data_IF_930368910900
#
_entry.id   IF_930368910900
#
_cell.length_a   1.000
_cell.length_b   1.000
_cell.length_c   1.000
_cell.angle_alpha   90.00
_cell.angle_beta   90.00
_cell.angle_gamma   90.00
#
_symmetry.space_group_name_H-M   'P 1'
#
loop_
_entity.id
_entity.type
_entity.pdbx_description
1 polymer ?
#
# COMPACT_ATOMS: atom_id res chain seq x y z
N UNK A 1 13.61 3.65 -7.18
CA UNK A 1 14.90 4.17 -7.34
C UNK A 1 15.44 3.33 -6.30
N UNK A 2 16.40 1.91 -6.95
CA UNK A 2 16.85 0.95 -5.78
C UNK A 2 18.41 2.19 -5.46
N UNK A 3 19.47 1.32 -4.55
CA UNK A 3 20.65 1.83 -4.03
C UNK A 3 21.27 2.14 -5.07
N UNK A 4 21.58 1.89 -6.24
CA UNK A 4 22.73 1.91 -7.30
C UNK A 4 22.50 2.68 -8.52
N UNK A 5 21.06 3.19 -8.63
CA UNK A 5 20.44 4.40 -8.95
C UNK A 5 20.52 5.83 -8.41
N UNK A 6 20.46 5.54 -7.06
CA UNK A 6 20.46 6.89 -6.24
C UNK A 6 22.08 7.10 -6.00
N UNK A 7 22.91 6.44 -5.95
CA UNK A 7 24.52 6.33 -5.55
C UNK A 7 24.71 7.07 -6.65
N UNK A 8 24.76 6.56 -7.93
CA UNK A 8 24.74 6.70 -9.82
C UNK A 8 24.39 8.11 -9.74
N UNK A 9 22.93 8.63 -9.01
CA UNK A 9 23.00 9.88 -9.37
C UNK A 9 23.37 10.98 -8.14
N UNK A 10 24.21 10.74 -7.39
CA UNK A 10 24.94 12.11 -6.66
C UNK A 10 24.83 11.91 -5.17
N UNK A 11 22.87 11.18 -5.31
CA UNK A 11 22.29 11.44 -3.65
C UNK A 11 22.95 10.45 -2.73
N UNK A 12 23.03 11.38 -1.51
CA UNK A 12 23.36 10.50 -0.37
C UNK A 12 22.49 9.55 0.14
N UNK A 13 23.15 8.62 0.07
CA UNK A 13 22.03 7.41 1.26
C UNK A 13 22.24 7.02 2.42
N UNK A 14 21.76 7.42 2.87
CA UNK A 14 21.09 7.69 4.76
C UNK A 14 20.89 5.97 5.14
N UNK A 15 21.93 5.45 5.98
CA UNK A 15 21.87 4.07 6.50
C UNK A 15 20.48 4.57 7.62
N UNK A 16 19.41 4.34 7.85
CA UNK A 16 18.86 4.15 8.84
C UNK A 16 17.94 2.59 8.16
N UNK A 17 18.39 1.80 9.69
CA UNK A 17 17.02 0.43 9.64
C UNK A 17 16.76 1.10 10.15
N UNK A 18 15.42 1.14 9.80
CA UNK A 18 13.29 0.93 10.52
C UNK A 18 12.95 -0.03 9.53
N UNK A 19 12.66 -1.09 10.14
CA UNK A 19 12.13 -2.20 9.63
C UNK A 19 10.60 -2.36 10.18
N UNK A 20 10.22 -1.70 8.99
CA UNK A 20 8.71 -1.56 8.65
C UNK A 20 8.09 -1.83 7.02
N UNK A 21 9.21 -1.90 6.15
CA UNK A 21 8.96 -1.89 5.01
C UNK A 21 8.72 -0.52 3.82
N UNK A 22 10.09 -0.29 4.04
CA UNK A 22 10.82 1.15 3.44
C UNK A 22 10.57 1.10 2.07
N UNK A 23 9.94 2.22 1.45
CA UNK A 23 10.19 2.38 -0.39
C UNK A 23 10.87 3.10 -0.49
N UNK A 24 11.22 4.59 0.13
CA UNK A 24 12.54 5.27 -0.54
C UNK A 24 13.89 4.93 0.27
N UNK A 25 14.56 4.40 -0.07
CA UNK A 25 15.95 3.80 0.25
C UNK A 25 17.22 5.15 0.28
N UNK A 26 17.14 6.09 -0.74
CA UNK A 26 17.53 7.74 -0.71
C UNK A 26 16.85 8.28 0.55
N UNK A 27 15.68 7.96 1.16
CA UNK A 27 15.15 9.49 2.37
C UNK A 27 15.40 8.91 3.82
N UNK A 28 15.28 10.21 4.66
CA UNK A 28 15.82 10.25 6.10
C UNK A 28 14.78 10.16 6.62
N UNK A 29 14.16 9.19 7.08
CA UNK A 29 12.90 9.12 7.89
C UNK A 29 13.16 9.92 9.47
N UNK A 30 14.49 10.13 9.73
CA UNK A 30 14.55 10.59 11.25
C UNK A 30 14.24 12.19 10.59
N UNK A 31 14.86 12.77 9.80
CA UNK A 31 14.64 14.61 9.52
C UNK A 31 13.19 14.79 9.10
N UNK A 32 13.16 15.70 8.68
CA UNK A 32 11.71 16.76 8.11
C UNK A 32 11.28 16.04 6.94
N UNK A 33 9.91 15.93 6.78
CA UNK A 33 9.20 15.45 5.98
C UNK A 33 7.79 15.55 5.52
N UNK A 34 7.16 15.29 4.18
CA UNK A 34 5.64 15.36 4.27
C UNK A 34 5.71 13.84 3.78
N UNK A 35 4.98 13.21 4.48
CA UNK A 35 4.64 11.45 4.02
C UNK A 35 2.94 11.33 3.43
N UNK A 36 2.42 10.55 2.94
CA UNK A 36 1.11 10.03 2.76
C UNK A 36 1.17 8.54 2.94
N UNK A 37 0.98 7.87 4.35
CA UNK A 37 0.96 6.64 4.76
C UNK A 37 -0.17 5.71 4.33
N UNK A 38 -0.20 4.66 4.00
CA UNK A 38 -1.46 3.58 4.42
C UNK A 38 -1.01 2.50 5.04
N UNK A 39 -1.58 2.42 5.80
CA UNK A 39 -2.01 0.95 6.72
C UNK A 39 -3.30 0.27 6.67
N UNK A 40 -2.85 -1.20 5.66
CA UNK A 40 -4.25 -2.09 5.33
C UNK A 40 -4.57 -2.90 6.57
N UNK A 41 -5.67 -3.32 6.47
CA UNK A 41 -5.96 -4.20 7.53
C UNK A 41 -5.78 -5.48 7.29
N UNK A 42 -5.32 -6.22 8.35
CA UNK A 42 -4.96 -7.57 7.57
C UNK A 42 -6.17 -8.36 7.17
N UNK A 43 -5.93 -8.72 5.89
CA UNK A 43 -6.99 -9.73 5.25
C UNK A 43 -7.62 -8.60 4.33
N UNK A 44 -7.82 -7.51 4.46
CA UNK A 44 -8.43 -6.38 4.48
C UNK A 44 -9.83 -6.61 5.01
N UNK A 45 -9.94 -7.06 5.96
CA UNK A 45 -11.08 -7.28 6.21
C UNK A 45 -12.13 -5.32 7.00
N UNK A 46 -13.11 -5.44 6.60
CA UNK A 46 -14.00 -4.32 6.57
C UNK A 46 -14.33 -3.50 8.18
N UNK A 47 -13.31 -3.49 8.98
CA UNK A 47 -13.47 -3.36 10.24
C UNK A 47 -13.30 -2.20 10.64
N UNK A 48 -13.36 -1.13 10.00
CA UNK A 48 -13.22 0.36 10.27
C UNK A 48 -14.17 1.26 9.47
N UNK A 49 -15.47 0.62 8.90
CA UNK A 49 -16.39 1.12 9.05
C UNK A 49 -17.19 0.37 8.10
N UNK A 50 -18.14 1.56 7.01
CA UNK A 50 -18.75 0.80 5.96
C UNK A 50 -19.21 1.98 4.90
N UNK A 51 -18.99 1.39 3.72
CA UNK A 51 -18.98 2.66 2.83
C UNK A 51 -20.96 3.05 2.29
N UNK A 52 -21.21 4.50 2.31
CA UNK A 52 -22.45 4.68 2.55
C UNK A 52 -22.28 6.10 1.54
N UNK A 53 -23.75 6.36 1.23
CA UNK A 53 -24.30 7.74 0.30
C UNK A 53 -24.25 7.67 -1.49
N UNK A 54 -24.51 8.36 -2.00
CA UNK A 54 -24.83 8.00 -3.38
C UNK A 54 -23.60 8.95 -4.49
N UNK A 55 -23.31 8.10 -5.45
CA UNK A 55 -22.02 8.52 -6.04
C UNK A 55 -22.10 9.75 -6.69
N UNK A 56 -23.85 9.91 -7.34
CA UNK A 56 -24.28 11.14 -8.05
C UNK A 56 -24.82 12.43 -7.60
N UNK A 57 -24.28 12.51 -5.79
CA UNK A 57 -24.24 13.27 -4.57
C UNK A 57 -23.43 14.57 -4.92
N UNK A 58 -24.09 16.13 -4.42
CA UNK A 58 -22.85 16.83 -4.75
C UNK A 58 -22.28 16.53 -3.96
N UNK A 59 -20.49 17.28 -3.80
CA UNK A 59 -19.71 17.69 -2.49
C UNK A 59 -20.35 18.64 -1.33
N UNK A 60 -20.79 17.75 -0.21
CA UNK A 60 -21.19 19.15 0.62
C UNK A 60 -22.58 18.14 1.10
N UNK A 61 -23.28 17.61 0.28
CA UNK A 61 -24.22 16.84 0.27
C UNK A 61 -24.56 15.90 1.53
N UNK A 62 -25.55 15.89 2.42
CA UNK A 62 -25.61 14.82 3.51
C UNK A 62 -25.48 13.60 3.16
N UNK A 63 -25.96 13.14 1.59
CA UNK A 63 -25.82 11.81 0.82
C UNK A 63 -24.34 11.32 0.12
N UNK A 64 -23.70 12.92 0.53
CA UNK A 64 -21.86 12.57 -0.34
C UNK A 64 -21.24 11.31 0.01
N UNK A 65 -20.53 10.29 -0.81
CA UNK A 65 -20.10 9.21 -0.48
C UNK A 65 -18.98 9.38 0.57
N UNK A 66 -19.18 8.65 1.80
CA UNK A 66 -18.74 8.64 3.09
C UNK A 66 -18.20 7.39 3.39
N UNK A 67 -17.21 7.04 4.56
CA UNK A 67 -17.53 6.21 5.20
C UNK A 67 -18.09 6.25 6.43
N UNK A 68 -19.35 5.34 7.15
CA UNK A 68 -19.64 5.37 7.77
C UNK A 68 -18.75 4.67 9.21
N UNK A 69 -18.33 5.85 10.22
CA UNK A 69 -17.24 4.36 10.78
C UNK A 69 -17.92 3.85 11.89
N UNK A 70 -17.22 2.38 11.74
CA UNK A 70 -17.49 1.35 13.15
C UNK A 70 -17.44 1.75 14.06
N UNK A 71 -17.52 1.55 15.39
CA UNK A 71 -16.74 1.28 16.92
C UNK A 71 -15.26 1.40 17.11
N UNK A 72 -14.88 0.81 16.35
CA UNK A 72 -13.05 0.33 16.45
C UNK A 72 -12.67 2.08 15.21
N UNK A 73 -13.61 2.27 14.02
CA UNK A 73 -12.98 3.38 13.11
C UNK A 73 -13.16 4.70 14.25
N UNK A 74 -14.27 4.80 14.63
CA UNK A 74 -14.32 5.62 16.08
C UNK A 74 -13.23 5.80 16.65
N UNK A 75 -12.96 4.59 17.73
CA UNK A 75 -12.15 4.62 18.56
C UNK A 75 -10.70 4.84 17.71
N UNK A 76 -10.02 4.67 16.75
CA UNK A 76 -9.01 4.77 16.06
C UNK A 76 -9.14 6.42 15.61
N UNK A 77 -10.06 6.95 15.23
CA UNK A 77 -9.94 8.27 14.81
C UNK A 77 -10.23 9.48 16.01
N UNK A 78 -10.94 9.36 17.42
CA UNK A 78 -10.63 10.25 18.32
C UNK A 78 -9.63 9.60 19.50
N UNK A 79 -9.93 8.34 19.80
CA UNK A 79 -7.81 8.28 20.42
C UNK A 79 -7.11 7.71 19.86
N UNK A 80 -7.03 6.91 19.07
CA UNK A 80 -5.76 6.92 18.48
C UNK A 80 -4.74 7.76 17.74
N UNK A 81 -5.61 8.57 16.84
CA UNK A 81 -5.07 9.99 15.75
C UNK A 81 -4.68 10.74 17.12
N UNK A 82 -5.18 11.29 17.61
CA UNK A 82 -4.69 12.24 18.44
C UNK A 82 -3.42 12.34 19.59
N UNK A 83 -3.64 10.88 19.68
CA UNK A 83 -2.10 10.38 20.33
C UNK A 83 -0.48 10.58 19.80
N UNK A 84 -0.91 10.58 18.62
CA UNK A 84 0.12 10.38 17.52
C UNK A 84 1.09 11.67 17.94
N UNK A 85 0.40 13.02 17.53
CA UNK A 85 0.77 14.63 18.03
C UNK A 85 1.65 14.25 19.84
N UNK A 86 0.25 14.09 20.28
CA UNK A 86 0.40 13.92 21.87
C UNK A 86 1.75 13.03 22.35
N UNK A 87 2.30 12.33 22.12
CA UNK A 87 3.57 11.45 21.93
C UNK A 87 4.64 11.95 21.12
N UNK A 88 4.33 12.33 20.29
CA UNK A 88 5.45 13.04 19.58
C UNK A 88 4.80 14.01 19.25
N UNK A 89 5.23 15.82 19.08
CA UNK A 89 5.13 16.70 19.16
C UNK A 89 5.60 17.36 17.79
N UNK A 90 6.75 16.76 17.72
CA UNK A 90 7.49 17.30 16.03
C UNK A 90 6.42 16.31 15.02
N UNK A 91 5.67 15.65 15.27
CA UNK A 91 4.67 14.86 14.10
C UNK A 91 3.31 15.43 14.08
N UNK A 92 3.16 15.97 12.94
CA UNK A 92 1.45 16.42 12.68
C UNK A 92 0.62 15.88 11.92
N UNK A 93 -0.70 15.42 12.12
CA UNK A 93 -1.30 14.45 10.92
C UNK A 93 -2.20 15.48 10.43
N UNK A 94 -1.91 15.99 8.85
CA UNK A 94 -2.36 16.39 8.51
C UNK A 94 -4.16 16.86 7.58
N UNK A 95 -4.08 15.08 7.16
CA UNK A 95 -4.96 14.81 6.89
C UNK A 95 -5.19 13.21 6.94
N UNK A 96 -7.02 13.22 7.32
CA UNK A 96 -6.92 11.10 7.67
C UNK A 96 -8.10 11.02 6.72
N UNK A 97 -8.20 9.79 6.08
CA UNK A 97 -9.30 8.92 5.12
C UNK A 97 -9.40 7.74 5.91
N UNK A 98 -10.37 6.99 6.69
CA UNK A 98 -10.18 6.08 6.98
C UNK A 98 -11.69 5.32 6.43
N UNK A 99 -11.18 4.50 5.13
CA UNK A 99 -11.80 3.57 4.45
C UNK A 99 -12.16 2.15 5.56
N UNK A 100 -12.79 1.91 4.50
CA UNK A 100 -13.17 0.31 5.21
C UNK A 100 -12.25 -1.01 5.87
N UNK A 101 -11.68 -0.74 4.93
CA UNK A 101 -10.31 -1.67 5.26
C UNK A 101 -8.93 -1.44 5.26
N UNK A 102 -8.38 0.04 5.34
CA UNK A 102 -7.48 0.53 5.37
C UNK A 102 -7.62 2.41 5.94
N UNK A 103 -6.29 2.84 6.09
CA UNK A 103 -6.51 4.16 6.69
C UNK A 103 -5.22 4.73 6.00
N UNK A 104 -5.68 5.94 5.31
CA UNK A 104 -4.98 7.10 4.61
C UNK A 104 -4.40 8.29 5.92
N UNK A 105 -2.82 8.37 5.87
CA UNK A 105 -2.81 9.64 6.41
C UNK A 105 -2.10 10.63 5.58
N UNK A 106 -1.86 11.99 5.86
CA UNK A 106 -0.77 12.41 5.70
C UNK A 106 -0.52 13.65 6.76
N UNK A 107 0.95 12.90 6.94
CA UNK A 107 2.24 13.61 7.83
C UNK A 107 2.87 14.11 7.39
N UNK A 108 3.23 15.14 8.73
CA UNK A 108 4.58 15.93 8.42
C UNK A 108 5.40 16.13 9.74
N UNK A 109 6.55 15.67 9.39
CA UNK A 109 7.68 15.66 10.93
C UNK A 109 8.31 17.23 10.59
N UNK A 110 8.25 18.14 11.20
CA UNK A 110 8.37 18.87 11.68
C UNK A 110 9.85 19.31 11.57
N UNK A 111 10.45 18.42 12.87
CA UNK A 111 11.84 18.08 13.31
C UNK A 111 12.67 17.14 13.17
N UNK A 112 14.01 17.24 13.81
CA UNK A 112 14.70 15.65 13.60
C UNK A 112 13.95 15.11 14.62
N UNK A 113 13.39 13.96 14.50
CA UNK A 113 13.13 12.87 15.41
C UNK A 113 14.25 12.10 16.49
N UNK A 114 15.34 12.13 16.02
CA UNK A 114 16.86 11.87 16.92
C UNK A 114 16.96 12.59 18.40
N UNK A 115 16.39 14.10 18.07
CA UNK A 115 16.70 14.64 19.06
C UNK A 115 15.44 15.10 19.81
N UNK A 116 14.03 14.24 19.78
CA UNK A 116 12.38 14.53 20.32
C UNK A 116 12.75 13.69 21.62
N UNK A 117 12.55 13.68 22.67
CA UNK A 117 11.78 13.15 23.75
C UNK A 117 10.42 12.97 23.40
N UNK A 118 10.15 11.48 23.58
CA UNK A 118 8.77 11.22 23.03
C UNK A 118 8.13 10.78 24.98
N UNK A 119 7.20 11.86 25.51
CA UNK A 119 6.67 11.50 26.52
C UNK A 119 6.05 9.99 26.92
N UNK A 120 6.53 9.65 28.17
CA UNK A 120 6.39 8.96 28.93
C UNK A 120 4.30 8.95 28.81
N UNK A 121 4.19 8.07 28.98
CA UNK A 121 2.54 7.80 28.91
C UNK A 121 1.49 8.03 30.07
N UNK A 122 0.91 9.26 30.51
CA UNK A 122 -0.45 9.40 31.52
C UNK A 122 -1.10 8.22 31.00
N UNK A 123 -0.94 7.74 32.42
CA UNK A 123 -2.12 6.44 32.57
C UNK A 123 -1.46 5.06 32.30
N UNK A 124 -0.62 4.49 32.71
CA UNK A 124 -1.14 3.10 33.50
C UNK A 124 -1.18 3.14 35.19
N UNK A 125 -2.64 3.49 35.67
CA UNK A 125 -3.10 3.73 36.85
C UNK A 125 -2.07 2.48 37.94
N UNK A 126 -1.37 2.70 39.03
CA UNK A 126 -0.69 1.53 39.96
C UNK A 126 -1.84 1.15 40.26
N UNK A 127 -2.04 -0.18 40.40
CA UNK A 127 -2.51 -1.52 41.40
C UNK A 127 -1.01 -1.47 42.09
N UNK A 128 -0.79 -1.45 42.89
CA UNK A 128 -0.05 -1.22 43.96
C UNK A 128 -0.03 -2.79 44.89
N UNK A 129 0.87 -3.51 45.59
CA UNK A 129 0.67 -4.25 46.75
C UNK A 129 -0.36 -5.62 46.08
N UNK A 130 0.83 -6.73 46.72
CA UNK A 130 0.36 -7.61 47.63
C UNK A 130 -0.07 -9.19 46.56
N UNK A 131 0.66 -9.90 46.11
CA UNK A 131 0.24 -11.12 45.67
C UNK A 131 1.99 -11.79 45.50
N UNK A 132 3.23 -11.72 46.45
CA UNK A 132 4.58 -12.52 46.26
C UNK A 132 4.34 -12.77 47.95
N UNK A 133 3.58 -13.25 48.31
CA UNK A 133 4.17 -14.30 49.44
C UNK A 133 2.99 -15.40 49.58
N UNK A 134 3.92 -16.49 49.59
CA UNK A 134 2.47 -18.31 49.77
C UNK A 134 1.87 -18.30 48.84
N UNK A 135 3.01 -19.15 47.85
CA UNK A 135 3.51 -20.07 47.43
C UNK A 135 4.49 -20.61 46.96
N UNK A 136 5.58 -20.83 47.83
CA UNK A 136 6.59 -21.62 48.10
C UNK A 136 7.36 -22.91 49.16
N UNK A 137 6.31 -22.92 49.85
CA UNK A 137 6.30 -24.21 50.82
C UNK A 137 5.15 -25.11 50.27
N UNK A 138 5.33 -26.08 49.72
CA UNK A 138 4.29 -27.40 49.50
C UNK A 138 4.80 -28.00 48.38
N UNK A 139 5.87 -28.42 48.53
CA UNK A 139 6.72 -30.08 47.87
C UNK A 139 7.89 -30.03 49.15
N UNK A 140 7.54 -30.93 50.61
CA UNK A 140 8.60 -31.21 51.16
C UNK A 140 7.67 -32.59 52.32
N UNK A 141 6.78 -32.80 52.29
CA UNK A 141 6.40 -34.18 52.52
C UNK A 141 6.47 -35.64 52.26
N UNK A 142 6.43 -36.66 52.55
CA UNK A 142 5.94 -37.36 52.52
C UNK A 142 5.32 -38.50 51.42
N UNK A 143 5.84 -39.35 50.97
CA UNK A 143 5.45 -40.75 51.49
C UNK A 143 6.69 -41.64 50.86
N UNK A 144 7.37 -42.42 51.84
CA UNK A 144 8.32 -43.58 51.46
C UNK A 144 7.51 -44.79 51.66
N UNK A 145 7.55 -46.01 51.14
CA UNK A 145 6.73 -47.29 51.96
C UNK A 145 6.96 -48.51 50.34
N UNK A 146 7.77 -49.04 50.96
CA UNK A 146 7.43 -50.78 50.04
C UNK A 146 7.57 -50.92 48.54
N UNK A 147 8.48 -51.24 47.65
CA UNK A 147 8.50 -52.59 47.41
C UNK A 147 7.38 -53.49 46.32
N UNK A 148 7.75 -53.85 45.48
CA UNK A 148 9.06 -54.71 45.35
C UNK A 148 9.02 -55.17 43.76
N UNK A 149 10.11 -56.10 43.30
CA UNK A 149 10.61 -56.90 42.39
C UNK A 149 9.59 -57.01 41.13
N UNK A 150 10.08 -56.86 39.85
CA UNK A 150 11.07 -58.14 38.69
C UNK A 150 11.39 -57.01 37.40
N UNK A 151 12.26 -57.47 36.56
CA UNK A 151 13.55 -58.35 36.16
C UNK A 151 14.42 -58.20 35.22
N UNK A 152 15.45 -58.23 34.87
CA UNK A 152 16.49 -58.35 33.49
C UNK A 152 16.44 -58.19 32.14
N UNK A 153 16.93 -57.65 31.41
CA UNK A 153 18.09 -57.45 31.73
C UNK A 153 19.30 -57.37 30.61
N UNK A 154 20.78 -57.37 30.67
CA UNK A 154 21.60 -57.18 29.49
C UNK A 154 21.29 -56.31 28.52
N UNK A 155 22.85 -56.02 27.60
CA UNK A 155 24.17 -55.57 28.79
C UNK A 155 25.21 -55.07 27.13
N UNK A 156 25.94 -54.71 27.45
CA UNK A 156 27.30 -54.01 26.39
C UNK A 156 27.58 -53.07 25.54
N UNK A 157 28.27 -52.09 25.81
CA UNK A 157 29.50 -51.72 24.93
C UNK A 157 28.89 -50.50 23.94
N UNK A 158 29.78 -49.56 23.42
CA UNK A 158 31.13 -49.66 24.25
C UNK A 158 31.39 -48.13 23.28
N UNK A 159 32.90 -46.60 24.36
CA UNK A 159 32.98 -45.91 24.06
C UNK A 159 32.61 -44.83 23.44
N UNK A 160 33.04 -43.46 23.27
CA UNK A 160 34.17 -43.22 24.70
C UNK A 160 34.45 -41.57 24.45
N UNK A 161 34.61 -40.58 25.00
CA UNK A 161 35.29 -39.29 24.76
C UNK A 161 34.36 -38.20 26.50
N UNK A 162 35.65 -38.48 26.32
CA UNK A 162 35.21 -37.33 27.84
C UNK A 162 35.74 -36.24 27.38
N UNK A 163 35.74 -34.87 28.16
CA UNK A 163 36.72 -33.68 28.17
C UNK A 163 35.66 -32.59 29.25
N UNK A 164 36.44 -32.48 30.37
CA UNK A 164 35.95 -31.40 31.71
C UNK A 164 36.29 -29.98 30.67
N UNK A 165 35.36 -29.19 31.56
CA UNK A 165 34.71 -28.53 32.40
C UNK A 165 36.51 -27.62 32.84
N UNK A 166 36.35 -26.51 32.67
CA UNK A 166 37.04 -25.43 33.72
C UNK A 166 36.37 -24.34 34.30
N UNK A 167 36.03 -24.18 35.77
CA UNK A 167 34.90 -23.03 36.47
C UNK A 167 36.38 -22.19 36.68
N UNK A 168 36.16 -20.90 36.46
CA UNK A 168 36.82 -19.72 37.38
C UNK A 168 36.27 -18.63 37.53
N UNK A 169 36.34 -18.61 38.98
CA UNK A 169 35.34 -17.73 39.61
C UNK A 169 36.22 -16.36 39.96
N UNK A 170 35.23 -15.40 40.57
CA UNK A 170 35.85 -14.60 41.36
C UNK A 170 36.27 -12.83 40.31
N UNK A 171 35.84 -11.58 40.51
CA UNK A 171 34.73 -10.65 42.02
C UNK A 171 34.76 -9.79 41.39
N UNK A 172 33.93 -8.90 41.71
CA UNK A 172 33.88 -7.68 42.51
C UNK A 172 33.82 -6.39 41.20
N UNK A 173 32.80 -5.92 40.79
CA UNK A 173 32.39 -4.82 40.27
C UNK A 173 31.03 -3.91 40.14
N UNK A 174 30.86 -3.74 41.93
CA UNK A 174 29.52 -3.06 41.47
C UNK A 174 29.53 -1.80 41.47
N UNK A 175 28.60 -1.16 40.30
CA UNK A 175 28.65 0.10 39.99
C UNK A 175 27.03 -0.23 39.21
N UNK A 176 26.30 0.64 40.50
CA UNK A 176 24.59 0.62 39.94
C UNK A 176 24.76 1.87 38.72
N UNK A 177 23.54 1.50 38.22
CA UNK A 177 22.39 2.54 37.58
C UNK A 177 21.84 1.53 36.54
N UNK A 178 20.37 1.52 37.28
CA UNK A 178 19.00 1.34 36.63
C UNK A 178 18.90 2.54 35.62
N UNK A 179 20.05 2.32 34.17
CA UNK A 179 19.30 2.85 33.17
C UNK A 179 17.86 2.85 32.63
N UNK A 180 16.78 3.10 33.25
CA UNK A 180 15.69 3.31 32.03
C UNK A 180 15.71 3.02 30.77
N UNK A 181 15.58 2.25 30.07
CA UNK A 181 15.56 2.01 28.56
C UNK A 181 15.20 3.50 27.81
N UNK A 182 15.71 4.85 28.27
CA UNK A 182 15.21 6.29 27.20
C UNK A 182 14.74 4.89 25.91
N UNK A 183 13.20 5.28 25.22
CA UNK A 183 13.30 4.68 24.03
C UNK A 183 13.27 5.60 23.14
N UNK A 184 14.62 5.59 22.62
CA UNK A 184 15.06 6.56 21.28
C UNK A 184 13.67 6.35 19.93
N UNK A 185 13.87 7.65 20.02
CA UNK A 185 12.94 7.95 18.87
C UNK A 185 13.62 7.95 17.42
N UNK A 186 13.79 6.53 17.38
CA UNK A 186 14.89 7.17 15.83
C UNK A 186 14.46 6.53 14.41
N UNK A 187 13.09 6.94 14.53
CA UNK A 187 12.51 7.68 13.08
C UNK A 187 10.78 7.68 13.00
N UNK A 188 10.02 7.65 11.73
CA UNK A 188 8.55 7.67 11.71
C UNK A 188 8.20 6.59 11.47
N UNK A 189 9.44 5.29 11.70
CA UNK A 189 8.62 4.18 11.27
C UNK A 189 8.64 3.73 13.17
N UNK A 190 8.76 4.36 13.87
CA UNK A 190 8.85 3.91 15.52
C UNK A 190 7.34 4.69 15.64
N UNK A 191 7.16 5.94 15.50
CA UNK A 191 6.32 6.66 15.31
C UNK A 191 5.20 5.67 14.90
N UNK A 192 4.96 5.25 13.77
CA UNK A 192 3.90 4.39 13.48
C UNK A 192 3.72 3.14 14.01
N UNK A 193 4.69 2.94 14.33
CA UNK A 193 4.67 1.36 15.10
C UNK A 193 3.86 1.25 16.49
N UNK A 194 4.12 2.58 17.25
CA UNK A 194 3.70 2.90 18.06
C UNK A 194 1.70 3.22 17.98
N UNK A 195 1.18 4.16 16.84
CA UNK A 195 0.05 4.44 16.38
C UNK A 195 -0.18 3.18 15.91
N UNK A 196 0.22 1.77 15.37
CA UNK A 196 -0.18 0.80 15.48
C UNK A 196 -0.79 -0.40 16.73
N UNK A 197 0.54 -0.02 17.34
CA UNK A 197 0.34 -0.62 18.71
C UNK A 197 -1.22 -0.13 19.64
N UNK A 198 -1.64 0.59 19.92
CA UNK A 198 -2.70 1.58 19.89
C UNK A 198 -4.16 1.52 19.34
N UNK A 199 -3.78 1.04 18.19
CA UNK A 199 -4.86 0.78 17.19
C UNK A 199 -5.36 -0.84 17.71
N UNK A 200 -4.33 -1.23 17.50
CA UNK A 200 -4.69 -3.00 17.93
C UNK A 200 -4.76 -2.92 19.93
N UNK A 201 -4.29 -2.18 20.41
CA UNK A 201 -5.44 -2.17 21.87
C UNK A 201 -6.97 -2.10 21.51
N UNK A 202 -7.21 -1.20 20.67
CA UNK A 202 -8.35 -0.53 20.45
C UNK A 202 -9.38 -1.85 19.92
N UNK A 203 -8.41 -2.56 19.06
CA UNK A 203 -9.28 -3.66 18.39
C UNK A 203 -9.37 -4.77 19.35
N UNK A 204 -8.85 -5.18 19.99
CA UNK A 204 -8.86 -6.27 21.10
C UNK A 204 -9.80 -5.68 22.49
N UNK A 205 -10.12 -4.64 22.65
CA UNK A 205 -11.04 -4.13 23.47
C UNK A 205 -12.24 -4.25 22.87
N UNK A 206 -12.17 -4.34 21.69
CA UNK A 206 -14.07 -3.70 21.16
C UNK A 206 -14.08 -5.52 20.64
N UNK A 207 -13.38 -6.21 19.53
CA UNK A 207 -13.39 -7.60 19.37
C UNK A 207 -12.94 -8.57 19.87
N UNK A 208 -11.86 -8.53 20.97
CA UNK A 208 -11.40 -9.56 21.42
C UNK A 208 -11.80 -11.01 22.62
N UNK A 209 -12.98 -10.92 22.90
CA UNK A 209 -14.21 -11.55 23.60
C UNK A 209 -14.36 -12.92 23.03
N UNK A 210 -14.35 -12.91 21.78
CA UNK A 210 -15.27 -14.67 21.18
C UNK A 210 -14.82 -14.91 20.16
N UNK A 211 -13.33 -15.02 19.40
CA UNK A 211 -12.85 -16.12 18.77
C UNK A 211 -11.63 -16.14 18.98
N UNK A 212 -10.58 -17.38 18.16
CA UNK A 212 -9.61 -17.69 18.14
C UNK A 212 -8.80 -16.93 17.85
N UNK A 213 -7.42 -17.18 18.07
CA UNK A 213 -6.25 -16.01 17.79
C UNK A 213 -6.45 -15.37 16.51
N UNK A 214 -6.88 -14.30 16.52
CA UNK A 214 -7.01 -13.15 15.76
C UNK A 214 -5.23 -12.55 15.24
N UNK A 215 -4.44 -12.25 13.59
CA UNK A 215 -3.64 -11.50 14.20
C UNK A 215 -4.24 -10.30 14.43
N UNK A 216 -2.88 -9.37 14.71
CA UNK A 216 -3.10 -7.71 15.38
C UNK A 216 -4.01 -7.41 14.00
N UNK A 217 -4.72 -5.91 14.18
CA UNK A 217 -5.38 -5.40 13.13
C UNK A 217 -4.64 -5.48 11.81
N UNK A 218 -3.38 -4.88 11.61
CA UNK A 218 -2.99 -4.49 10.52
C UNK A 218 -1.67 -5.62 9.85
N UNK A 219 -2.08 -5.41 8.53
CA UNK A 219 -0.69 -6.04 7.84
C UNK A 219 0.66 -5.84 8.22
N UNK A 220 1.63 -6.69 7.98
CA UNK A 220 2.74 -6.20 8.73
C UNK A 220 3.38 -5.35 7.88
N UNK A 221 4.13 -4.02 8.23
CA UNK A 221 4.47 -3.12 7.39
C UNK A 221 3.92 -1.37 7.22
N UNK A 222 4.10 -1.08 6.63
CA UNK A 222 2.94 0.14 5.94
C UNK A 222 3.23 0.62 4.57
N UNK A 223 3.01 1.21 3.76
CA UNK A 223 3.11 2.03 2.34
C UNK A 223 3.14 3.27 2.90
N UNK A 224 4.25 3.78 2.08
CA UNK A 224 4.36 5.33 2.13
C UNK A 224 4.43 5.78 0.87
N UNK A 225 4.62 7.21 0.86
CA UNK A 225 5.14 8.09 -0.26
C UNK A 225 6.02 9.13 -0.20
N UNK A 226 6.82 9.46 0.24
CA UNK A 226 7.61 10.85 0.62
C UNK A 226 6.85 11.97 -0.62
N UNK A 227 6.82 13.36 0.01
CA UNK A 227 5.92 14.73 -0.76
C UNK A 227 7.50 15.11 -1.63
N UNK A 228 7.99 15.42 -2.35
CA UNK A 228 8.75 15.80 -3.40
C UNK A 228 8.56 17.35 -3.36
N UNK A 229 7.03 17.75 -3.57
CA UNK A 229 7.11 19.15 -3.98
C UNK A 229 6.40 19.76 -3.31
N UNK A 230 5.51 21.10 -2.96
CA UNK A 230 4.70 21.55 -1.99
C UNK A 230 3.41 21.42 -2.48
N UNK A 231 2.87 21.99 -4.52
CA UNK A 231 1.99 21.60 -4.95
C UNK A 231 1.19 20.20 -5.02
N UNK A 232 1.90 19.14 -4.88
CA UNK A 232 1.51 17.86 -4.36
C UNK A 232 0.35 17.99 -3.14
N UNK A 233 0.52 18.51 -2.29
CA UNK A 233 -0.01 18.65 -1.28
C UNK A 233 -1.91 18.47 -1.27
N UNK A 234 -1.91 19.69 -2.26
CA UNK A 234 -3.65 19.82 -2.19
C UNK A 234 -4.11 18.64 -3.22
N UNK A 235 -3.36 18.28 -3.95
CA UNK A 235 -3.68 16.89 -4.66
C UNK A 235 -3.78 15.57 -3.85
N UNK A 236 -2.72 15.67 -3.11
CA UNK A 236 -3.02 14.40 -1.91
C UNK A 236 -4.13 14.65 -0.97
N UNK A 237 -4.69 15.90 -0.35
CA UNK A 237 -5.71 15.95 0.55
C UNK A 237 -6.89 15.88 -0.31
N UNK A 238 -7.09 16.26 -1.58
CA UNK A 238 -8.52 16.00 -2.61
C UNK A 238 -8.50 14.51 -2.84
N UNK A 239 -7.23 13.90 -3.05
CA UNK A 239 -7.17 12.61 -3.18
C UNK A 239 -7.73 11.77 -2.32
N UNK A 240 -7.07 12.07 -1.12
CA UNK A 240 -8.08 11.58 0.25
C UNK A 240 -9.12 11.54 0.58
N UNK A 241 -9.63 12.48 0.45
CA UNK A 241 -11.10 13.25 0.07
C UNK A 241 -11.60 12.37 -0.79
N UNK A 242 -11.41 12.12 -1.75
CA UNK A 242 -12.24 11.39 -3.14
C UNK A 242 -12.46 9.97 -2.93
N UNK A 243 -11.39 9.24 -1.92
CA UNK A 243 -11.08 8.07 -2.12
C UNK A 243 -12.47 7.02 -1.47
N UNK A 244 -13.56 7.86 -0.55
CA UNK A 244 -15.01 7.12 -0.92
C UNK A 244 -15.69 7.19 -2.10
N UNK A 245 -15.74 8.22 -2.31
CA UNK A 245 -16.59 7.97 -3.82
C UNK A 245 -15.67 7.00 -4.87
N UNK A 246 -14.35 7.12 -4.94
CA UNK A 246 -13.67 6.51 -5.64
C UNK A 246 -13.62 4.82 -5.45
N UNK A 247 -14.21 4.74 -4.04
CA UNK A 247 -14.59 3.06 -3.68
C UNK A 247 -16.06 2.56 -3.71
N UNK A 248 -16.60 4.07 -4.40
CA UNK A 248 -18.32 3.56 -4.33
C UNK A 248 -18.21 2.97 -5.74
N UNK A 249 -17.57 3.66 -6.57
CA UNK A 249 -17.78 3.95 -8.14
C UNK A 249 -16.92 2.35 -8.40
N UNK A 250 -16.13 1.86 -7.64
CA UNK A 250 -15.65 0.77 -7.90
C UNK A 250 -16.81 -0.31 -7.48
N UNK A 251 -17.57 -0.48 -6.81
CA UNK A 251 -18.22 -1.04 -6.22
C UNK A 251 -19.41 -1.38 -7.26
N UNK A 252 -20.21 -0.02 -8.10
CA UNK A 252 -21.30 0.16 -8.78
C UNK A 252 -21.31 -0.85 -9.61
N UNK A 253 -19.69 -0.26 -10.34
CA UNK A 253 -19.12 -0.93 -11.58
C UNK A 253 -17.89 -1.78 -11.88
N UNK A 254 -18.00 -2.99 -11.30
CA UNK A 254 -16.78 -3.45 -10.74
C UNK A 254 -16.19 -4.37 -12.05
N UNK A 255 -17.35 -4.84 -13.76
CA UNK A 255 -17.22 -5.07 -14.92
C UNK A 255 -15.95 -4.35 -15.08
N UNK A 256 -16.22 -2.82 -15.05
CA UNK A 256 -15.25 -1.28 -15.48
C UNK A 256 -13.07 -1.99 -14.93
N UNK A 257 -13.71 -2.39 -13.77
CA UNK A 257 -12.11 -2.57 -12.93
C UNK A 257 -11.75 -3.89 -12.44
N UNK A 258 -12.14 -4.58 -13.12
CA UNK A 258 -11.57 -6.29 -13.26
C UNK A 258 -10.70 -6.66 -14.37
N UNK A 259 -9.70 -7.25 -14.10
CA UNK A 259 -8.65 -7.50 -15.13
C UNK A 259 -9.03 -9.09 -15.67
N UNK A 260 -9.76 -8.46 -17.16
CA UNK A 260 -10.10 -9.46 -17.63
C UNK A 260 -9.02 -10.00 -18.26
N UNK A 261 -9.18 -11.99 -18.48
CA UNK A 261 -7.47 -12.71 -18.63
C UNK A 261 -7.52 -13.42 -20.09
N UNK A 262 -6.76 -13.64 -20.52
CA UNK A 262 -6.95 -14.72 -21.71
C UNK A 262 -7.52 -14.32 -23.30
N UNK A 263 -8.34 -12.86 -23.15
CA UNK A 263 -9.38 -12.49 -24.37
C UNK A 263 -8.31 -12.09 -25.33
N UNK A 264 -9.26 -12.65 -26.40
CA UNK A 264 -8.78 -12.36 -27.50
C UNK A 264 -9.10 -11.11 -28.44
N UNK A 265 -8.01 -10.75 -28.80
CA UNK A 265 -7.87 -9.57 -29.81
C UNK A 265 -7.01 -9.44 -30.16
N UNK A 266 -7.39 -8.84 -31.96
CA UNK A 266 -6.35 -8.57 -32.90
C UNK A 266 -5.51 -10.10 -33.16
N UNK A 267 -6.00 -11.45 -33.01
CA UNK A 267 -5.79 -13.02 -33.14
C UNK A 267 -4.42 -12.87 -31.76
N UNK A 268 -4.13 -12.13 -30.70
CA UNK A 268 -3.75 -12.58 -29.60
C UNK A 268 -4.38 -12.94 -28.46
N UNK A 269 -4.12 -13.33 -27.57
CA UNK A 269 -4.41 -13.36 -25.98
C UNK A 269 -3.77 -12.44 -25.34
N UNK A 270 -5.06 -11.44 -24.80
CA UNK A 270 -4.30 -10.21 -23.73
C UNK A 270 -4.71 -10.48 -22.92
N UNK A 271 -4.39 -9.50 -21.62
CA UNK A 271 -5.20 -9.05 -20.48
C UNK A 271 -5.80 -7.67 -20.62
N UNK A 272 -7.08 -7.48 -19.99
CA UNK A 272 -7.76 -6.55 -20.15
C UNK A 272 -8.39 -5.69 -19.44
N UNK A 273 -8.47 -4.27 -18.97
CA UNK A 273 -9.10 -3.56 -18.15
C UNK A 273 -9.71 -1.82 -18.75
N UNK A 274 -11.23 -1.82 -18.46
CA UNK A 274 -12.30 -1.26 -18.43
C UNK A 274 -13.21 -1.57 -19.67
N UNK A 275 -13.79 -1.07 -20.25
CA UNK A 275 -15.25 -1.16 -21.27
C UNK A 275 -14.54 -1.96 -21.94
N UNK A 276 -14.64 -3.41 -22.27
CA UNK A 276 -14.95 -4.58 -23.52
C UNK A 276 -15.41 -4.05 -24.49
N UNK A 277 -16.89 -2.84 -24.43
CA UNK A 277 -17.65 -3.17 -25.66
C UNK A 277 -16.90 -1.95 -26.68
N UNK A 278 -16.02 -0.77 -26.20
CA UNK A 278 -15.30 -0.29 -26.96
C UNK A 278 -14.40 -0.92 -28.35
N UNK A 279 -14.43 -2.84 -28.19
CA UNK A 279 -14.04 -2.88 -29.52
C UNK A 279 -15.03 -3.55 -30.23
N UNK A 280 -16.03 -3.55 -30.01
CA UNK A 280 -17.69 -3.85 -30.91
C UNK A 280 -18.23 -2.23 -31.85
N UNK A 281 -17.85 -1.58 -31.13
CA UNK A 281 -18.10 0.15 -31.87
C UNK A 281 -17.32 -0.11 -33.39
N UNK A 282 -18.08 0.42 -34.57
CA UNK A 282 -17.22 0.03 -35.58
C UNK A 282 -16.55 1.20 -36.28
N UNK A 283 -16.31 2.39 -35.51
CA UNK A 283 -15.90 3.49 -36.09
C UNK A 283 -14.80 4.04 -35.52
N UNK A 284 -13.32 3.57 -35.70
CA UNK A 284 -11.91 2.99 -34.86
C UNK A 284 -11.39 3.90 -35.80
N UNK A 285 -10.10 4.46 -35.40
CA UNK A 285 -9.15 5.06 -35.60
C UNK A 285 -7.88 4.88 -35.01
N UNK A 286 -6.45 4.26 -35.43
CA UNK A 286 -5.44 3.96 -35.35
C UNK A 286 -4.90 5.27 -34.77
N UNK A 287 -4.25 5.54 -33.55
CA UNK A 287 -3.32 7.05 -33.57
C UNK A 287 -2.28 6.68 -33.15
N UNK A 288 -1.34 6.57 -34.04
CA UNK A 288 -0.02 5.87 -34.12
C UNK A 288 0.86 6.97 -35.73
N UNK A 289 1.64 7.42 -34.89
CA UNK A 289 3.06 8.52 -35.40
C UNK A 289 4.00 7.49 -35.75
N UNK A 290 4.16 7.60 -37.41
CA UNK A 290 5.45 6.88 -38.00
C UNK A 290 6.68 8.41 -38.44
N UNK A 291 7.93 7.73 -38.15
CA UNK A 291 9.13 9.02 -38.40
C UNK A 291 8.89 9.82 -39.76
N UNK A 292 7.79 9.50 -40.73
CA UNK A 292 8.29 9.57 -42.29
C UNK A 292 7.25 11.00 -42.35
N UNK A 293 6.11 10.96 -41.19
CA UNK A 293 5.46 12.36 -41.30
C UNK A 293 5.65 13.38 -41.08
N UNK A 294 5.59 14.43 -41.98
CA UNK A 294 5.30 15.78 -42.15
C UNK A 294 4.64 16.76 -40.99
N UNK A 295 5.20 17.23 -39.93
CA UNK A 295 3.84 18.26 -39.48
C UNK A 295 3.19 18.55 -40.31
N UNK A 296 2.81 18.84 -41.64
CA UNK A 296 1.32 18.82 -42.36
C UNK A 296 0.80 17.69 -42.30
N UNK A 297 1.23 16.55 -42.36
CA UNK A 297 0.38 15.06 -42.15
C UNK A 297 -0.09 15.22 -41.28
N UNK A 298 0.85 15.54 -39.63
CA UNK A 298 0.57 15.17 -38.46
C UNK A 298 -0.76 16.28 -38.13
N UNK A 299 -0.65 17.56 -38.48
CA UNK A 299 -1.65 18.10 -38.14
C UNK A 299 -3.28 17.61 -38.91
N UNK A 300 -2.96 17.58 -40.08
CA UNK A 300 -4.18 16.55 -41.04
C UNK A 300 -4.24 15.57 -40.05
N UNK A 301 -3.51 14.19 -39.60
CA UNK A 301 -3.92 13.35 -38.79
C UNK A 301 -4.64 13.56 -37.36
N UNK A 302 -4.24 14.52 -36.90
CA UNK A 302 -4.61 14.87 -35.47
C UNK A 302 -5.88 15.58 -35.68
N UNK A 303 -6.48 16.23 -36.92
CA UNK A 303 -7.79 16.59 -37.14
C UNK A 303 -8.60 15.50 -37.24
N UNK A 304 -8.64 14.40 -38.54
CA UNK A 304 -9.00 13.15 -38.47
C UNK A 304 -9.36 12.71 -36.98
N UNK A 305 -8.47 12.21 -36.43
CA UNK A 305 -8.24 11.42 -35.38
C UNK A 305 -9.43 12.12 -33.96
N UNK A 306 -9.14 13.38 -33.75
CA UNK A 306 -10.06 14.26 -33.43
C UNK A 306 -11.84 14.25 -33.68
N UNK A 307 -11.85 14.32 -34.76
CA UNK A 307 -13.00 14.53 -36.16
C UNK A 307 -13.65 13.03 -35.56
N UNK A 308 -12.84 11.54 -35.30
CA UNK A 308 -13.33 10.37 -35.22
C UNK A 308 -14.11 10.62 -33.30
N UNK A 309 -13.58 10.99 -32.73
CA UNK A 309 -13.71 11.03 -31.26
C UNK A 309 -14.68 12.03 -30.71
N UNK A 310 -15.03 12.82 -31.88
CA UNK A 310 -16.62 13.73 -31.84
C UNK A 310 -17.55 13.26 -32.25
N UNK A 311 -17.39 12.69 -33.69
CA UNK A 311 -18.50 11.29 -33.75
C UNK A 311 -19.24 10.13 -32.86
N UNK A 312 -17.88 10.47 -32.34
CA UNK A 312 -18.37 8.60 -30.80
C UNK A 312 -17.41 7.95 -31.45
N UNK A 313 -16.57 7.75 -32.24
CA UNK A 313 -15.63 6.77 -32.43
C UNK A 313 -14.28 6.56 -31.70
N UNK A 314 -13.80 4.87 -31.74
CA UNK A 314 -12.81 5.20 -30.75
C UNK A 314 -11.18 5.58 -31.17
N UNK A 315 -10.55 5.92 -30.56
CA UNK A 315 -9.31 6.11 -30.59
C UNK A 315 -7.84 5.09 -30.55
N UNK A 316 -7.39 4.49 -30.79
CA UNK A 316 -6.57 3.26 -30.38
C UNK A 316 -5.26 3.92 -30.62
N UNK A 317 -4.51 3.17 -29.53
CA UNK A 317 -3.25 3.72 -29.97
C UNK A 317 -2.63 2.74 -28.44
N UNK A 318 -1.47 3.19 -28.66
CA UNK A 318 -0.19 2.51 -27.47
C UNK A 318 0.13 3.66 -26.77
N UNK A 319 0.44 5.08 -26.86
CA UNK A 319 0.86 6.31 -26.35
C UNK A 319 2.35 6.34 -26.42
N UNK A 320 3.05 5.73 -27.83
CA UNK A 320 4.71 5.89 -27.59
C UNK A 320 5.04 6.89 -27.65
N UNK A 321 4.81 7.51 -28.85
CA UNK A 321 5.70 9.11 -29.26
C UNK A 321 4.54 10.32 -28.48
N UNK A 322 5.19 11.09 -28.16
CA UNK A 322 4.96 12.87 -27.41
C UNK A 322 3.68 12.75 -28.20
N UNK A 323 3.83 13.26 -29.56
CA UNK A 323 2.89 13.28 -30.40
C UNK A 323 1.52 12.94 -30.04
N UNK A 324 1.21 11.17 -30.05
CA UNK A 324 -0.02 10.38 -29.82
C UNK A 324 -0.24 10.55 -28.24
N UNK A 325 0.63 11.07 -26.95
CA UNK A 325 0.08 11.40 -26.02
C UNK A 325 -0.37 12.48 -25.78
N UNK A 326 -0.45 13.67 -26.45
CA UNK A 326 -1.22 14.94 -26.89
C UNK A 326 -2.40 14.56 -26.73
N UNK A 327 -2.35 14.24 -28.26
CA UNK A 327 -3.90 13.27 -28.76
C UNK A 327 -4.48 12.61 -27.89
N UNK A 328 -4.03 11.73 -27.27
CA UNK A 328 -4.66 11.03 -26.42
C UNK A 328 -5.28 11.66 -25.14
N UNK A 329 -4.58 12.76 -24.20
CA UNK A 329 -5.04 13.51 -23.72
C UNK A 329 -5.57 14.44 -23.76
N UNK A 330 -5.70 15.00 -25.05
CA UNK A 330 -6.66 16.03 -25.84
C UNK A 330 -7.81 14.81 -25.78
N UNK A 331 -7.96 14.06 -26.54
CA UNK A 331 -9.64 13.06 -26.27
C UNK A 331 -10.09 12.33 -25.23
N UNK A 332 -9.05 12.63 -23.60
CA UNK A 332 -9.41 11.96 -22.29
C UNK A 332 -10.35 13.38 -21.92
N UNK A 333 -9.24 14.20 -21.73
CA UNK A 333 -10.00 15.80 -21.81
C UNK A 333 -11.03 16.15 -22.33
N UNK A 334 -11.48 15.23 -23.50
CA UNK A 334 -12.49 16.02 -24.21
C UNK A 334 -13.96 14.60 -23.89
N UNK A 335 -13.67 13.49 -23.58
CA UNK A 335 -14.39 12.95 -22.73
C UNK A 335 -14.82 11.88 -24.25
N UNK A 336 -13.76 11.52 -24.96
CA UNK A 336 -13.81 10.41 -26.05
C UNK A 336 -13.80 8.96 -25.76
N UNK A 337 -13.94 8.24 -26.77
CA UNK A 337 -13.79 6.66 -26.02
C UNK A 337 -12.32 6.12 -26.73
N UNK A 338 -11.68 5.53 -26.12
CA UNK A 338 -10.38 5.70 -25.73
C UNK A 338 -9.79 4.14 -25.60
N UNK A 339 -9.37 3.02 -26.72
CA UNK A 339 -8.28 1.63 -26.57
C UNK A 339 -6.93 2.08 -25.95
N UNK A 340 -6.14 2.01 -25.22
CA UNK A 340 -4.71 2.22 -24.67
C UNK A 340 -4.19 0.66 -24.51
N UNK A 341 -2.87 0.72 -25.66
CA UNK A 341 -2.09 -0.34 -25.75
C UNK A 341 -1.17 -0.34 -24.27
N UNK A 342 -0.89 -1.24 -24.06
CA UNK A 342 0.24 -1.21 -22.88
C UNK A 342 1.16 -2.49 -22.65
N UNK A 343 2.34 -1.77 -22.32
CA UNK A 343 3.67 -2.15 -22.54
C UNK A 343 3.72 -3.92 -21.44
N UNK A 344 2.61 -4.20 -20.48
CA UNK A 344 3.17 -4.45 -19.82
C UNK A 344 1.40 -5.03 -19.14
N UNK A 345 1.03 -6.54 -18.50
CA UNK A 345 0.27 -6.79 -18.02
C UNK A 345 -0.59 -5.88 -16.98
N UNK A 346 -1.59 -6.50 -16.32
CA UNK A 346 -2.10 -5.88 -15.06
C UNK A 346 -2.25 -6.97 -13.76
N UNK A 347 -1.58 -6.61 -12.67
CA UNK A 347 -1.37 -7.38 -11.70
C UNK A 347 -3.06 -7.28 -10.83
N UNK A 348 -3.43 -8.52 -10.36
CA UNK A 348 -4.91 -8.99 -10.09
C UNK A 348 -5.42 -7.94 -9.48
N UNK A 349 -4.94 -7.28 -8.31
CA UNK A 349 -5.80 -6.05 -8.10
C UNK A 349 -5.37 -4.40 -8.69
N UNK A 350 -4.98 -4.20 -9.88
CA UNK A 350 -4.79 -3.29 -11.06
C UNK A 350 -6.06 -2.53 -10.44
N UNK A 351 -5.81 -1.58 -10.90
CA UNK A 351 -6.55 0.18 -11.18
C UNK A 351 -6.33 1.17 -11.50
N UNK A 352 -6.86 1.78 -12.94
CA UNK A 352 -6.13 3.02 -13.37
C UNK A 352 -6.42 3.70 -12.67
N UNK A 353 -5.40 4.72 -12.56
CA UNK A 353 -5.25 5.97 -11.40
C UNK A 353 -4.92 7.40 -12.44
N UNK A 354 -5.63 8.12 -11.76
CA UNK A 354 -5.63 10.09 -12.53
C UNK A 354 -6.97 10.08 -13.58
N UNK A 355 -6.55 10.29 -14.62
CA UNK A 355 -7.69 10.56 -15.51
C UNK A 355 -7.98 9.81 -15.83
N UNK A 356 -7.47 8.66 -16.10
CA UNK A 356 -7.72 7.09 -16.74
C UNK A 356 -8.64 6.01 -15.42
N UNK A 357 -8.77 6.69 -14.69
CA UNK A 357 -10.00 6.21 -13.42
C UNK A 357 -10.92 6.80 -14.16
N UNK A 358 -11.16 8.21 -13.94
CA UNK A 358 -12.48 8.35 -14.32
C UNK A 358 -12.93 8.37 -15.65
N UNK A 359 -12.23 8.20 -16.88
CA UNK A 359 -12.48 7.50 -18.31
C UNK A 359 -12.91 6.12 -18.08
N UNK A 360 -11.99 5.62 -17.20
CA UNK A 360 -12.53 3.93 -16.88
C UNK A 360 -14.19 4.18 -16.39
N UNK A 361 -14.12 4.46 -15.14
CA UNK A 361 -15.37 5.00 -14.87
C UNK A 361 -16.85 5.37 -15.42
N UNK A 362 -16.62 5.98 -16.77
CA UNK A 362 -17.67 6.45 -17.36
C UNK A 362 -17.55 5.14 -18.61
N UNK A 363 -17.24 4.61 -18.68
CA UNK A 363 -17.12 3.23 -19.79
C UNK A 363 -16.66 3.90 -21.04
N UNK A 364 -15.43 5.10 -20.81
CA UNK A 364 -15.14 5.45 -21.61
C UNK A 364 -13.53 4.84 -22.31
N UNK A 365 -12.73 4.01 -21.16
CA UNK A 365 -11.46 3.46 -21.27
C UNK A 365 -11.52 1.99 -21.37
N UNK A 366 -10.41 1.61 -22.34
CA UNK A 366 -10.58 0.13 -22.32
C UNK A 366 -8.56 0.07 -22.59
N UNK A 367 -8.03 -0.45 -21.46
CA UNK A 367 -6.78 -0.67 -21.60
C UNK A 367 -6.23 -2.25 -21.36
N UNK A 368 -5.54 -2.44 -22.71
CA UNK A 368 -5.17 -3.70 -23.31
C UNK A 368 -3.93 -4.05 -22.91
N UNK A 369 -2.89 -5.08 -22.55
CA UNK A 369 -1.86 -5.94 -23.04
C UNK A 369 -1.29 -7.24 -23.41
N UNK A 370 -0.60 -7.39 -24.77
CA UNK A 370 -0.43 -8.60 -25.22
C UNK A 370 -0.07 -9.60 -24.43
N UNK A 371 1.05 -8.82 -22.95
CA UNK A 371 2.04 -9.54 -22.01
C UNK A 371 1.45 -9.41 -21.01
N UNK A 372 1.77 -10.88 -20.36
CA UNK A 372 1.86 -10.75 -18.61
C UNK A 372 2.46 -10.10 -17.88
N UNK A 373 1.65 -9.83 -16.60
CA UNK A 373 2.44 -8.62 -15.74
C UNK A 373 3.50 -9.02 -14.93
N UNK A 374 4.68 -8.33 -14.90
CA UNK A 374 5.93 -8.17 -14.37
C UNK A 374 6.05 -7.09 -13.34
N UNK A 375 6.91 -7.40 -12.14
CA UNK A 375 7.20 -6.22 -11.64
C UNK A 375 8.59 -5.32 -12.21
N UNK A 376 9.55 -6.24 -13.05
CA UNK A 376 10.86 -5.38 -13.30
C UNK A 376 10.54 -4.06 -13.84
N UNK A 377 11.40 -3.22 -13.75
CA UNK A 377 11.15 -1.72 -15.19
C UNK A 377 12.01 -2.77 -16.22
N UNK A 378 11.57 -2.98 -17.02
CA UNK A 378 11.60 -2.74 -18.54
C UNK A 378 11.65 -1.96 -19.74
N UNK A 379 12.52 -1.13 -20.05
CA UNK A 379 12.62 -0.17 -20.99
C UNK A 379 11.83 -1.17 -22.21
N UNK A 380 11.00 -0.70 -22.99
CA UNK A 380 9.75 -1.36 -23.81
C UNK A 380 11.06 -1.40 -24.99
N UNK A 381 11.40 -2.52 -26.23
CA UNK A 381 12.20 -2.55 -27.24
C UNK A 381 11.42 -1.67 -28.35
N UNK A 382 12.00 -1.50 -29.18
CA UNK A 382 11.53 -1.08 -30.46
C UNK A 382 10.85 -1.54 -31.15
N UNK A 383 10.92 -3.46 -31.05
CA UNK A 383 10.29 -4.70 -31.76
C UNK A 383 8.64 -4.22 -31.09
N UNK A 384 8.80 -4.51 -30.02
CA UNK A 384 7.49 -4.42 -28.27
C UNK A 384 6.79 -2.91 -29.44
N UNK A 385 7.32 -1.87 -29.34
CA UNK A 385 6.94 -0.47 -30.07
C UNK A 385 5.91 -1.15 -31.32
N UNK A 386 6.85 -1.50 -31.98
CA UNK A 386 5.97 -1.83 -33.46
C UNK A 386 4.44 -3.15 -33.40
N UNK A 387 5.04 -3.86 -32.29
CA UNK A 387 4.14 -4.81 -32.35
C UNK A 387 2.89 -4.15 -31.99
N UNK A 388 2.63 -3.05 -30.67
CA UNK A 388 1.64 -2.43 -30.57
C UNK A 388 1.09 -1.41 -31.63
N UNK A 389 1.96 -1.26 -32.01
CA UNK A 389 1.10 0.10 -33.23
C UNK A 389 0.38 -1.12 -34.39
N UNK A 390 0.74 -2.22 -35.14
CA UNK A 390 0.74 -2.97 -35.65
C UNK A 390 -0.49 -3.66 -34.88
N UNK A 391 -1.03 -3.89 -33.45
CA UNK A 391 -2.23 -4.20 -32.78
C UNK A 391 -3.24 -2.83 -32.79
N UNK A 392 -2.63 -1.57 -32.99
CA UNK A 392 -3.69 -0.40 -32.52
C UNK A 392 -4.16 -0.62 -34.33
N UNK A 393 -3.59 -0.42 -34.93
CA UNK A 393 -4.11 -0.41 -36.45
C UNK A 393 -4.89 -1.86 -36.93
N UNK A 394 -4.50 -3.30 -36.45
CA UNK A 394 -5.75 -4.22 -36.56
C UNK A 394 -6.86 -3.97 -35.56
N UNK A 395 -7.21 -3.47 -34.61
CA UNK A 395 -8.22 -2.85 -33.68
C UNK A 395 -8.41 -2.18 -34.29
N UNK A 396 -8.16 -1.62 -34.77
CA UNK A 396 -8.91 0.08 -35.93
C UNK A 396 -9.70 -0.12 -36.89
N UNK A 397 -9.42 -1.37 -37.69
CA UNK A 397 -9.62 -2.00 -38.85
C UNK A 397 -10.46 -3.14 -38.77
N UNK A 398 -10.81 -3.55 -37.03
CA UNK A 398 -11.98 -4.79 -36.82
C UNK A 398 -11.47 -6.42 -37.14
N UNK A 399 -10.45 -6.55 -37.38
CA UNK A 399 -9.15 -7.60 -37.21
C UNK A 399 -8.87 -7.98 -36.40
#
# INVERSE_FOLDING_TARGET
MDRDEVIARGLRVHETQHSMKRRSLWHDYHGRGTYMLTLVVEGRMPLLGKLWGRVDARPGDGDAPKVMLSELGIAIAKEEIPKIHKYYPQVEVWRVCIMPDHIHLIVRVKEDLRGGQAMESLGTEARGGQASALTKEANLAQTKGANQAQTEGANLALAGGANQAQIGENEAGSIGMTAKREKEMGSLGMVIKGFKMGCNKAYWRIYGMNTAPRKGLFELGYNDKVLLHERQLEGWKKYLDDNPRRLMVKRLNPGLFTVMQNKEVAGRKCQMVGNCFLLDIPDKVAVVVHRRYSEGDLARLRREWLACGERGGVLVSAAISTKEKEVLREAMNRGYRIVLLRENGFPRLYKPCGESFYACSEGLLLQISPWEYHMEKKTITREQCLELNVMAERIAEGR
#
